data_IF_306500422735
#
_entry.id   IF_306500422735
#
_cell.length_a   1.000
_cell.length_b   1.000
_cell.length_c   1.000
_cell.angle_alpha   90.00
_cell.angle_beta   90.00
_cell.angle_gamma   90.00
#
_symmetry.space_group_name_H-M   'P 1'
#
loop_
_entity.id
_entity.type
_entity.pdbx_description
1 polymer ?
#
# COMPACT_ATOMS: atom_id res chain seq x y z
N UNK A 1 -15.85 1.02 -7.41
CA UNK A 1 -14.84 -0.15 -8.20
C UNK A 1 -13.46 -0.05 -7.37
N UNK A 2 -13.56 -1.41 -6.70
CA UNK A 2 -12.34 -2.08 -6.00
C UNK A 2 -11.55 -2.84 -6.33
N UNK A 3 -9.92 -2.02 -6.35
CA UNK A 3 -8.80 -2.98 -7.13
C UNK A 3 -8.21 -3.73 -5.97
N UNK A 4 -7.67 -5.37 -6.16
CA UNK A 4 -6.89 -5.80 -5.25
C UNK A 4 -5.47 -6.50 -5.40
N UNK A 5 -4.60 -6.33 -5.26
CA UNK A 5 -3.44 -6.59 -5.65
C UNK A 5 -3.52 -8.28 -5.29
N UNK A 6 -2.73 -8.79 -6.55
CA UNK A 6 -2.33 -10.49 -6.46
C UNK A 6 -1.13 -10.18 -6.43
N UNK A 7 -0.88 -11.21 -5.52
CA UNK A 7 0.91 -11.46 -5.40
C UNK A 7 1.31 -12.64 -5.09
N UNK A 8 2.16 -12.90 -6.52
CA UNK A 8 2.95 -14.36 -6.67
C UNK A 8 4.19 -14.81 -6.14
N UNK A 9 4.57 -15.08 -5.20
CA UNK A 9 6.19 -15.10 -4.09
C UNK A 9 7.03 -15.37 -5.12
N UNK A 10 6.32 -16.98 -5.71
CA UNK A 10 7.69 -17.84 -6.56
C UNK A 10 7.96 -17.06 -7.97
N UNK A 11 7.34 -15.93 -7.98
CA UNK A 11 7.42 -14.94 -9.41
C UNK A 11 8.24 -14.14 -9.04
N UNK A 12 8.50 -13.24 -7.18
CA UNK A 12 9.28 -12.66 -7.54
C UNK A 12 10.68 -12.78 -7.20
N UNK A 13 11.79 -12.05 -8.21
CA UNK A 13 13.07 -11.98 -7.82
C UNK A 13 13.77 -10.87 -6.75
N UNK A 14 13.12 -10.52 -6.28
CA UNK A 14 13.59 -9.75 -5.10
C UNK A 14 14.41 -8.14 -6.13
N UNK A 15 13.78 -7.89 -7.42
CA UNK A 15 14.81 -6.78 -8.02
C UNK A 15 14.48 -5.64 -7.63
N UNK A 16 13.59 -5.50 -6.83
CA UNK A 16 13.04 -4.13 -5.63
C UNK A 16 12.44 -2.58 -7.02
N UNK A 17 12.11 -3.48 -7.99
CA UNK A 17 11.61 -2.29 -9.19
C UNK A 17 10.50 -1.71 -8.63
N UNK A 18 9.49 -2.30 -8.20
CA UNK A 18 8.34 -2.07 -7.81
C UNK A 18 8.62 -1.07 -6.56
N UNK A 19 9.70 -1.20 -5.59
CA UNK A 19 10.05 -0.17 -4.42
C UNK A 19 10.46 1.10 -4.92
N UNK A 20 11.30 1.13 -6.06
CA UNK A 20 12.23 2.41 -6.87
C UNK A 20 10.32 2.94 -7.49
N UNK A 21 10.23 2.62 -8.47
CA UNK A 21 9.10 3.34 -9.10
C UNK A 21 7.80 3.93 -7.68
N UNK A 22 7.28 3.16 -6.48
CA UNK A 22 6.83 3.76 -5.65
C UNK A 22 7.31 4.99 -5.24
N UNK A 23 8.78 4.96 -5.10
CA UNK A 23 9.52 5.84 -3.88
C UNK A 23 9.49 7.09 -5.16
N UNK A 24 9.69 7.05 -6.20
CA UNK A 24 9.65 8.31 -7.34
C UNK A 24 8.17 8.78 -7.35
N UNK A 25 6.97 8.03 -7.30
CA UNK A 25 6.01 8.66 -7.84
C UNK A 25 5.40 9.25 -6.55
N UNK A 26 5.73 8.98 -5.55
CA UNK A 26 5.58 9.73 -4.15
C UNK A 26 6.49 10.19 -4.02
N UNK A 27 7.27 11.21 -4.81
CA UNK A 27 8.47 12.04 -4.41
C UNK A 27 8.05 13.58 -4.07
N UNK A 28 8.41 14.10 -3.27
CA UNK A 28 7.75 15.77 -2.54
C UNK A 28 8.70 16.47 -2.88
N UNK A 29 8.80 17.59 -2.95
CA UNK A 29 9.93 18.29 -3.40
C UNK A 29 11.29 18.13 -3.70
N UNK A 30 10.91 17.21 -4.97
CA UNK A 30 11.79 16.35 -5.62
C UNK A 30 13.19 15.70 -5.14
N UNK A 31 12.70 15.21 -4.13
CA UNK A 31 13.46 14.12 -3.29
C UNK A 31 12.28 12.77 -3.44
N UNK A 32 12.92 11.55 -3.59
CA UNK A 32 12.10 10.52 -3.68
C UNK A 32 11.42 10.00 -2.08
N UNK A 33 10.27 9.55 -2.51
CA UNK A 33 9.37 9.46 -1.08
C UNK A 33 9.96 8.21 -0.34
N UNK A 34 9.58 7.32 0.59
CA UNK A 34 9.73 6.13 0.98
C UNK A 34 8.29 5.49 0.11
N UNK A 35 8.91 4.73 0.45
CA UNK A 35 8.21 2.90 -1.17
C UNK A 35 7.24 2.69 0.22
N UNK A 36 5.76 2.55 -0.50
CA UNK A 36 4.82 1.75 0.27
C UNK A 36 4.53 0.76 0.04
N UNK A 37 5.25 0.07 -0.41
CA UNK A 37 5.63 -1.58 -0.97
C UNK A 37 7.00 -1.69 -0.99
N UNK A 38 7.35 -3.15 -0.41
CA UNK A 38 8.92 -3.43 -0.83
C UNK A 38 8.73 -4.91 -0.44
N UNK A 39 9.90 -5.78 -1.34
CA UNK A 39 10.32 -7.24 -1.01
C UNK A 39 10.81 -7.59 -0.01
N UNK A 40 10.30 -8.69 0.89
CA UNK A 40 10.62 -9.08 1.77
C UNK A 40 11.42 -10.15 1.56
N UNK A 41 12.47 -10.30 2.08
CA UNK A 41 13.32 -11.72 2.03
C UNK A 41 12.76 -12.68 3.23
N UNK A 42 12.09 -13.90 2.80
CA UNK A 42 11.63 -14.96 3.47
C UNK A 42 12.25 -16.01 4.07
N UNK A 43 13.96 -15.62 4.25
CA UNK A 43 14.82 -16.40 4.93
C UNK A 43 14.94 -18.01 4.03
N UNK A 44 14.25 -18.41 3.15
CA UNK A 44 14.30 -19.75 2.12
C UNK A 44 14.53 -19.10 0.81
N UNK A 45 15.88 -19.62 0.62
CA UNK A 45 16.18 -20.22 -1.25
C UNK A 45 15.84 -18.78 -1.64
N UNK A 46 16.40 -17.97 -1.51
CA UNK A 46 15.84 -16.75 -2.29
C UNK A 46 14.08 -15.99 -2.89
N UNK A 47 13.76 -16.82 -2.01
CA UNK A 47 12.38 -16.29 -2.21
C UNK A 47 12.08 -14.85 -1.26
N UNK A 48 11.42 -14.40 -2.13
CA UNK A 48 11.62 -12.80 -2.03
C UNK A 48 9.08 -12.40 -2.09
N UNK A 49 9.26 -11.82 -0.52
CA UNK A 49 7.16 -11.73 -1.09
C UNK A 49 7.08 -10.26 -1.19
N UNK A 50 6.47 -9.72 -2.28
CA UNK A 50 6.13 -8.10 -2.05
C UNK A 50 5.48 -8.13 -0.98
N UNK A 51 5.38 -7.26 0.27
CA UNK A 51 4.53 -6.65 1.13
C UNK A 51 3.71 -4.88 0.16
N UNK A 52 2.86 -5.27 0.07
CA UNK A 52 1.77 -4.36 -0.18
C UNK A 52 0.53 -4.21 0.80
N UNK A 53 -0.21 -3.19 0.71
CA UNK A 53 -1.22 -2.97 1.13
C UNK A 53 -2.67 -3.57 0.66
N UNK A 54 -3.12 -4.69 1.54
CA UNK A 54 -4.45 -5.01 1.29
C UNK A 54 -5.37 -4.55 1.15
N UNK A 55 -5.58 -2.94 1.49
CA UNK A 55 -6.66 -2.58 1.46
C UNK A 55 -8.17 -2.98 2.43
N UNK A 56 -7.88 -3.80 3.48
CA UNK A 56 -8.41 -4.88 4.25
C UNK A 56 -9.87 -4.09 4.00
N UNK A 57 -11.03 -4.73 4.58
CA UNK A 57 -12.38 -4.85 4.36
C UNK A 57 -12.82 -3.99 5.82
N UNK A 58 -11.95 -5.10 6.78
CA UNK A 58 -12.14 -4.65 8.40
C UNK A 58 -10.21 -3.96 8.80
N UNK A 59 -10.56 -2.69 8.35
CA UNK A 59 -9.11 -1.80 9.03
C UNK A 59 -8.62 -1.50 9.73
N UNK A 60 -7.53 -2.32 10.76
CA UNK A 60 -7.30 -1.95 11.82
C UNK A 60 -6.61 -0.58 12.20
N UNK A 61 -5.56 0.11 11.04
CA UNK A 61 -5.58 1.00 10.94
C UNK A 61 -6.09 2.46 11.16
N UNK A 62 -6.97 2.23 10.56
CA UNK A 62 -8.78 2.92 10.73
C UNK A 62 -9.13 3.03 11.73
N UNK A 63 -9.56 2.30 12.73
CA UNK A 63 -10.01 1.86 13.92
C UNK A 63 -9.09 2.53 14.96
N UNK A 64 -7.54 2.43 14.89
CA UNK A 64 -7.24 2.57 15.82
C UNK A 64 -6.46 4.32 15.43
N UNK A 65 -6.75 4.71 14.81
CA UNK A 65 -6.81 6.18 14.61
C UNK A 65 -7.47 7.16 15.01
N UNK A 66 -7.09 7.54 16.48
CA UNK A 66 -8.19 8.36 17.45
C UNK A 66 -8.44 10.01 17.06
N UNK A 67 -7.77 10.63 15.85
CA UNK A 67 -8.55 11.27 15.05
C UNK A 67 -8.83 11.80 13.92
N UNK A 68 -9.29 9.93 13.32
CA UNK A 68 -9.79 10.13 12.11
C UNK A 68 -9.15 10.82 11.07
N UNK A 69 -7.87 10.47 10.63
CA UNK A 69 -7.06 11.22 9.82
C UNK A 69 -6.84 10.21 9.10
N UNK A 70 -7.25 9.05 8.61
CA UNK A 70 -7.63 7.80 7.65
C UNK A 70 -8.63 7.31 7.13
N UNK A 71 -8.99 7.91 5.85
CA UNK A 71 -10.44 7.67 5.61
C UNK A 71 -10.28 7.05 3.84
N UNK A 72 -11.29 6.64 3.69
CA UNK A 72 -11.50 5.90 2.69
C UNK A 72 -12.03 6.64 1.52
N UNK A 73 -11.05 6.36 0.06
CA UNK A 73 -11.50 7.44 -0.60
C UNK A 73 -12.63 6.31 -1.71
N UNK A 74 -13.40 6.54 -2.20
CA UNK A 74 -14.90 6.34 -2.55
C UNK A 74 -14.48 5.45 -4.14
N UNK A 75 -13.84 6.49 -4.39
CA UNK A 75 -13.12 6.62 -6.17
C UNK A 75 -12.75 5.42 -6.20
N UNK A 76 -11.48 4.84 -5.27
CA UNK A 76 -9.84 4.32 -5.68
C UNK A 76 -10.43 2.68 -4.98
N UNK A 77 -11.05 2.69 -3.88
CA UNK A 77 -11.32 1.92 -2.56
C UNK A 77 -10.08 2.06 -1.66
N UNK A 78 -9.21 2.96 -1.42
CA UNK A 78 -7.67 3.12 -1.03
C UNK A 78 -8.24 3.82 0.62
N UNK A 79 -7.46 3.43 1.69
CA UNK A 79 -7.46 3.92 2.53
C UNK A 79 -6.31 5.13 2.74
N UNK A 80 -6.68 6.31 2.61
CA UNK A 80 -5.67 7.11 2.69
C UNK A 80 -5.18 7.86 3.88
N UNK A 81 -4.49 8.90 4.13
CA UNK A 81 -3.84 9.64 5.47
C UNK A 81 -3.84 11.18 5.25
N UNK A 82 -4.50 11.67 5.90
CA UNK A 82 -4.21 13.47 5.59
C UNK A 82 -3.51 13.69 6.36
N UNK A 83 -2.36 14.14 6.07
CA UNK A 83 -1.02 14.76 6.52
C UNK A 83 -2.12 16.09 7.37
N UNK A 84 -2.42 16.52 7.05
CA UNK A 84 -2.95 17.95 8.22
C UNK A 84 -4.24 17.60 9.45
N UNK A 85 -4.36 16.32 9.50
CA UNK A 85 -5.10 15.57 10.60
C UNK A 85 -4.13 14.72 11.50
N UNK A 86 -3.79 13.85 10.78
CA UNK A 86 -2.26 13.34 11.50
C UNK A 86 -1.34 13.95 12.49
N UNK A 87 -1.41 13.33 13.65
CA UNK A 87 -1.12 13.86 14.60
C UNK A 87 0.71 13.11 14.87
N UNK A 88 0.99 12.25 13.89
CA UNK A 88 1.76 10.90 13.68
C UNK A 88 1.98 10.04 15.27
N UNK A 89 0.80 9.92 15.73
CA UNK A 89 1.07 9.04 17.05
C UNK A 89 1.71 7.95 17.07
N UNK A 90 2.04 7.20 15.26
CA UNK A 90 2.18 5.37 15.08
C UNK A 90 1.22 4.34 15.44
N UNK A 91 -0.13 4.55 15.74
CA UNK A 91 -0.85 3.73 16.48
C UNK A 91 -1.32 2.67 15.14
N UNK A 92 -1.63 3.56 14.05
CA UNK A 92 -1.71 2.97 12.82
C UNK A 92 -0.28 1.59 12.38
N UNK A 93 0.12 2.29 12.72
CA UNK A 93 1.91 1.41 12.48
C UNK A 93 1.75 0.18 13.07
N UNK A 94 1.86 0.49 14.14
CA UNK A 94 1.42 -0.80 15.26
C UNK A 94 0.33 -1.76 15.10
N UNK A 95 -0.75 -1.35 14.93
CA UNK A 95 -2.08 -2.25 14.35
C UNK A 95 -1.67 -2.43 13.11
N UNK A 96 -1.40 -2.34 12.33
CA UNK A 96 -1.49 -3.17 11.20
C UNK A 96 -0.36 -4.12 11.42
N UNK A 97 -1.25 -5.56 11.36
CA UNK A 97 -0.53 -6.84 10.95
C UNK A 97 0.18 -7.37 9.79
N UNK A 98 0.39 -6.61 9.12
CA UNK A 98 1.30 -6.71 7.43
C UNK A 98 2.17 -5.64 7.61
N UNK A 99 2.70 -4.94 8.57
CA UNK A 99 3.55 -3.91 8.47
C UNK A 99 3.42 -2.60 7.09
N UNK A 100 2.17 -2.70 6.60
CA UNK A 100 1.78 -1.85 5.46
C UNK A 100 1.79 -0.43 5.57
N UNK A 101 1.64 0.01 7.13
CA UNK A 101 1.43 1.64 7.41
C UNK A 101 3.24 1.71 8.22
N UNK A 102 3.62 3.28 7.67
CA UNK A 102 5.21 3.21 7.51
C UNK A 102 5.08 4.70 8.15
N UNK A 103 6.32 4.70 8.42
CA UNK A 103 6.71 6.53 8.74
C UNK A 103 8.01 6.78 7.55
N UNK A 104 7.72 7.91 6.87
CA UNK A 104 8.81 8.59 6.34
C UNK A 104 9.38 9.42 6.81
N UNK A 105 10.62 9.05 7.71
CA UNK A 105 11.67 9.73 7.88
C UNK A 105 12.12 11.00 7.53
N UNK A 106 12.08 11.22 6.33
CA UNK A 106 12.75 12.34 5.34
C UNK A 106 11.66 13.31 4.98
N UNK A 107 10.09 13.08 4.86
CA UNK A 107 9.49 13.76 4.73
C UNK A 107 8.52 13.78 6.14
N UNK A 108 9.04 13.83 7.87
CA UNK A 108 8.31 13.27 8.76
C UNK A 108 6.32 12.84 8.37
N UNK A 109 6.19 12.10 7.96
CA UNK A 109 4.70 11.70 7.49
C UNK A 109 4.39 10.02 7.72
N UNK A 110 3.64 10.18 8.36
CA UNK A 110 2.90 8.69 8.48
C UNK A 110 2.40 8.53 6.83
N UNK A 111 2.76 7.12 6.04
CA UNK A 111 2.42 6.50 5.02
C UNK A 111 1.87 5.19 5.19
N UNK A 112 1.01 5.19 3.83
CA UNK A 112 0.57 3.67 3.42
C UNK A 112 -0.14 4.15 1.94
N UNK A 113 -0.07 2.78 1.45
CA UNK A 113 -0.18 2.37 -0.05
C UNK A 113 -1.64 3.18 -0.63
N UNK A 114 -1.58 4.10 -1.38
CA UNK A 114 -2.77 4.88 -1.83
C UNK A 114 -3.70 4.62 -3.22
N UNK A 115 -3.22 3.54 -3.63
CA UNK A 115 -3.11 2.85 -5.05
C UNK A 115 -2.82 3.49 -5.90
N UNK A 116 -1.96 4.88 -6.34
CA UNK A 116 -1.68 5.74 -7.32
C UNK A 116 -2.68 6.18 -7.69
N UNK A 117 -4.05 6.57 -7.05
CA UNK A 117 -5.21 7.22 -7.65
C UNK A 117 -5.85 6.31 -8.28
N UNK A 118 -5.20 5.08 -7.89
CA UNK A 118 -6.12 3.32 -8.67
C UNK A 118 -5.72 2.98 -9.88
N UNK A 119 -4.29 3.21 -10.29
CA UNK A 119 -3.61 2.91 -11.41
C UNK A 119 -1.95 2.54 -10.55
N UNK A 120 -1.60 1.21 -9.94
CA UNK A 120 -0.78 1.52 -9.08
C UNK A 120 0.96 1.06 -9.70
N UNK A 121 1.51 1.97 -9.69
CA UNK A 121 2.57 1.86 -10.72
C UNK A 121 3.57 0.74 -10.45
N UNK A 122 3.42 0.23 -8.88
CA UNK A 122 4.36 -1.00 -8.89
C UNK A 122 4.37 -2.14 -8.95
N UNK A 123 2.58 -2.43 -9.83
CA UNK A 123 2.37 -3.63 -10.42
C UNK A 123 2.57 -3.53 -12.04
N UNK A 124 2.67 -2.17 -12.28
CA UNK A 124 2.68 -1.95 -13.65
C UNK A 124 4.93 -2.31 -14.17
N UNK A 125 5.51 -2.01 -13.45
CA UNK A 125 6.75 -2.01 -13.46
C UNK A 125 7.25 -3.32 -12.87
N UNK A 126 6.60 -3.93 -12.39
CA UNK A 126 6.75 -5.55 -12.09
C UNK A 126 7.12 -6.14 -13.30
N UNK A 127 8.73 -6.48 -13.64
CA UNK A 127 8.88 -7.34 -14.58
C UNK A 127 8.46 -9.21 -14.95
N UNK A 128 8.58 -9.30 -14.35
CA UNK A 128 8.15 -11.14 -13.79
C UNK A 128 6.51 -11.70 -13.46
N UNK A 129 5.47 -10.26 -13.03
CA UNK A 129 4.58 -10.15 -13.04
C UNK A 129 3.92 -10.78 -11.72
N UNK A 130 4.97 -11.03 -10.79
CA UNK A 130 4.92 -11.29 -9.20
C UNK A 130 3.72 -10.10 -8.48
N UNK A 131 3.99 -9.40 -8.95
CA UNK A 131 2.63 -8.08 -8.73
C UNK A 131 1.68 -7.96 -9.46
N UNK A 132 0.39 -7.78 -9.61
CA UNK A 132 -0.70 -7.32 -10.34
C UNK A 132 -1.57 -6.71 -9.24
N UNK A 133 -2.14 -5.95 -10.30
CA UNK A 133 -3.23 -5.20 -9.68
C UNK A 133 -4.83 -5.44 -10.58
N UNK A 134 -5.91 -6.03 -10.31
CA UNK A 134 -6.92 -5.81 -10.88
C UNK A 134 -8.44 -5.64 -10.06
N UNK A 135 -9.10 -5.25 -10.84
CA UNK A 135 -10.20 -4.27 -10.69
C UNK A 135 -11.18 -5.05 -11.02
N UNK A 136 -11.92 -5.31 -9.59
CA UNK A 136 -13.36 -6.01 -9.38
C UNK A 136 -14.70 -5.20 -9.93
N UNK A 137 -15.58 -5.09 -11.05
CA UNK A 137 -16.75 -4.70 -10.35
C UNK A 137 -17.60 -5.47 -9.51
N UNK A 138 -18.17 -4.57 -8.38
CA UNK A 138 -18.69 -5.45 -7.25
C UNK A 138 -20.45 -5.20 -8.17
N UNK A 139 -20.46 -6.84 -8.25
CA UNK A 139 -21.71 -6.94 -8.79
C UNK A 139 -23.24 -6.88 -7.52
N UNK A 140 -23.41 -5.98 -7.84
CA UNK A 140 -24.92 -5.29 -7.02
C UNK A 140 -25.59 -6.75 -6.88
N UNK A 141 -25.43 -7.31 -5.60
CA UNK A 141 -25.77 -8.66 -4.94
C UNK A 141 -26.84 -7.93 -4.67
N UNK A 142 -28.11 -8.33 -5.71
CA UNK A 142 -29.53 -7.48 -5.24
C UNK A 142 -29.47 -8.50 -4.05
N UNK A 143 -30.48 -8.03 -2.75
CA UNK A 143 -30.87 -9.02 -1.96
C UNK A 143 -32.31 -8.51 -2.05
N UNK A 144 -32.61 -9.86 -2.76
CA UNK A 144 -34.23 -9.91 -2.94
C UNK A 144 -34.91 -10.35 -1.73
#
# INVERSE_FOLDING_TARGET
MRGRYIVTPHLCTGCRTCELACSFTHAIDGKPGRSRIYPLAAGYKDLYVPVVCFQCEDPACVKSCLVNAITMNEETGAYEISPEKCVRCMACIAACPFGCSLFDKQHNLVIKCDLCGGDPVCAHFCPTKALRFEVFEEELKEVG
#
